data_IF_030860239378
#
_entry.id   IF_030860239378
#
_cell.length_a   1.000
_cell.length_b   1.000
_cell.length_c   1.000
_cell.angle_alpha   90.00
_cell.angle_beta   90.00
_cell.angle_gamma   90.00
#
_symmetry.space_group_name_H-M   'P 1'
#
loop_
_entity.id
_entity.type
_entity.pdbx_description
1 polymer ?
#
# COMPACT_ATOMS: atom_id res chain seq x y z
N UNK A 1 -15.73 9.10 -6.14
CA UNK A 1 -14.44 9.80 -6.79
C UNK A 1 -13.69 10.55 -5.33
N UNK A 2 -14.29 11.33 -5.08
CA UNK A 2 -12.80 12.26 -3.70
C UNK A 2 -12.16 11.66 -3.10
N UNK A 3 -12.62 10.04 -2.49
CA UNK A 3 -12.39 9.45 -1.26
C UNK A 3 -10.44 8.44 -2.39
N UNK A 4 -11.22 8.54 -3.27
CA UNK A 4 -9.57 7.94 -4.18
C UNK A 4 -8.51 9.32 -4.62
N UNK A 5 -9.17 10.15 -4.63
CA UNK A 5 -7.85 11.56 -4.64
C UNK A 5 -7.10 11.46 -3.52
N UNK A 6 -7.96 11.37 -2.62
CA UNK A 6 -7.54 12.09 -0.93
C UNK A 6 -6.56 10.90 -0.57
N UNK A 7 -6.67 9.52 -0.79
CA UNK A 7 -6.40 8.00 -0.81
C UNK A 7 -4.80 8.18 -1.98
N UNK A 8 -5.01 8.75 -2.92
CA UNK A 8 -3.83 9.18 -4.15
C UNK A 8 -2.80 9.98 -3.67
N UNK A 9 -3.38 11.02 -2.36
CA UNK A 9 -2.56 12.12 -2.41
C UNK A 9 -2.05 11.97 -0.93
N UNK A 10 -2.55 11.17 0.00
CA UNK A 10 -1.89 10.42 1.38
C UNK A 10 -0.89 9.69 0.64
N UNK A 11 -1.23 8.62 -0.07
CA UNK A 11 0.12 7.48 -0.99
C UNK A 11 1.08 8.23 -0.92
N UNK A 12 0.88 9.25 -1.89
CA UNK A 12 1.88 10.05 -2.26
C UNK A 12 2.63 10.43 -1.62
N UNK A 13 2.37 11.78 -1.01
CA UNK A 13 2.96 12.24 0.60
C UNK A 13 3.62 11.26 1.59
N UNK A 14 3.30 9.87 1.97
CA UNK A 14 3.95 8.96 2.35
C UNK A 14 4.88 8.49 1.77
N UNK A 15 5.22 8.26 0.66
CA UNK A 15 6.27 7.84 -0.37
C UNK A 15 7.16 8.99 -0.34
N UNK A 16 6.78 10.41 -0.32
CA UNK A 16 8.23 11.30 -0.34
C UNK A 16 8.34 11.58 0.88
N UNK A 17 7.74 11.63 1.90
CA UNK A 17 8.48 11.52 3.94
C UNK A 17 9.23 10.44 4.00
N UNK A 18 8.96 9.10 3.74
CA UNK A 18 9.56 7.97 3.75
C UNK A 18 11.18 7.87 3.28
N UNK A 19 11.12 8.64 1.60
CA UNK A 19 12.60 9.12 0.99
C UNK A 19 12.65 10.42 1.83
N UNK A 20 12.52 10.81 2.70
CA UNK A 20 13.21 12.15 3.02
C UNK A 20 13.60 11.38 4.42
N UNK A 21 13.12 10.95 4.90
CA UNK A 21 13.91 9.86 6.14
C UNK A 21 15.11 8.59 5.41
N UNK A 22 14.83 8.14 4.79
CA UNK A 22 15.98 7.62 4.27
C UNK A 22 17.13 8.18 4.27
N UNK A 23 16.94 9.25 3.01
CA UNK A 23 18.08 10.28 2.94
C UNK A 23 18.58 10.59 3.90
N UNK A 24 18.10 11.55 5.24
CA UNK A 24 18.48 11.69 6.28
C UNK A 24 19.40 10.92 6.98
N UNK A 25 18.89 9.63 6.60
CA UNK A 25 19.37 8.46 7.85
C UNK A 25 20.34 7.99 7.24
N UNK A 26 20.48 7.79 6.00
CA UNK A 26 21.91 7.50 4.53
C UNK A 26 22.93 8.81 5.66
N UNK A 27 22.40 10.09 5.03
CA UNK A 27 23.45 11.40 5.73
C UNK A 27 24.01 11.60 7.04
N UNK A 28 23.30 11.03 8.14
CA UNK A 28 23.72 10.88 9.21
C UNK A 28 24.07 9.54 10.17
N UNK A 29 24.07 8.46 9.26
CA UNK A 29 24.33 7.70 9.94
C UNK A 29 25.90 7.36 10.79
N UNK A 30 25.66 7.42 12.02
CA UNK A 30 27.03 7.52 13.00
C UNK A 30 28.27 6.35 12.44
N UNK A 31 27.97 5.03 12.20
CA UNK A 31 28.81 3.86 12.08
C UNK A 31 28.95 3.08 10.66
N UNK A 32 30.40 3.93 10.16
CA UNK A 32 31.33 4.33 9.03
C UNK A 32 32.08 2.99 8.66
N UNK A 33 31.85 2.04 9.88
CA UNK A 33 32.44 0.76 9.48
C UNK A 33 31.26 0.06 9.21
N UNK A 34 30.35 -0.16 9.53
CA UNK A 34 29.07 -0.81 8.82
C UNK A 34 27.75 0.24 8.03
N UNK A 35 28.40 0.70 6.78
CA UNK A 35 27.24 2.08 5.85
C UNK A 35 26.24 1.12 5.39
N UNK A 36 25.05 2.53 6.25
CA UNK A 36 23.38 1.85 5.71
C UNK A 36 23.51 2.06 4.26
N UNK A 37 23.05 1.30 3.38
CA UNK A 37 22.47 1.14 2.21
C UNK A 37 21.08 1.32 1.78
N UNK A 38 20.63 1.93 1.05
CA UNK A 38 19.05 1.69 0.27
C UNK A 38 18.93 0.71 0.53
N UNK A 39 19.45 -0.41 0.20
CA UNK A 39 18.66 -1.88 -0.04
C UNK A 39 18.05 -2.66 1.95
N UNK A 40 18.89 -1.71 2.77
CA UNK A 40 18.44 -1.84 3.72
C UNK A 40 16.82 -1.80 4.22
N UNK A 41 16.60 -0.42 3.76
CA UNK A 41 14.96 0.10 3.32
C UNK A 41 14.07 -0.88 2.72
N UNK A 42 14.81 -1.65 1.85
CA UNK A 42 13.95 -2.38 0.80
C UNK A 42 12.59 -3.11 1.35
N UNK A 43 13.05 -3.71 2.84
CA UNK A 43 11.56 -4.27 3.76
C UNK A 43 10.51 -3.27 4.07
N UNK A 44 10.92 -1.87 4.19
CA UNK A 44 10.34 -0.90 4.49
C UNK A 44 9.24 -0.69 3.95
N UNK A 45 9.85 -0.32 2.83
CA UNK A 45 9.25 0.25 1.27
C UNK A 45 8.13 -0.98 0.78
N UNK A 46 8.04 -2.07 0.96
CA UNK A 46 7.01 -3.34 0.60
C UNK A 46 6.29 -2.79 1.85
N UNK A 47 6.27 -2.75 3.24
CA UNK A 47 5.19 -2.49 4.16
C UNK A 47 4.64 -1.34 3.54
N UNK A 48 5.09 -0.35 3.28
CA UNK A 48 4.80 0.84 3.19
C UNK A 48 3.73 0.85 1.51
N UNK A 49 4.25 0.12 0.76
CA UNK A 49 3.41 -0.33 -0.39
C UNK A 49 2.01 -1.56 -0.10
N UNK A 50 2.33 -2.06 1.16
CA UNK A 50 1.20 -3.06 1.20
C UNK A 50 0.10 -1.96 2.04
N UNK A 51 0.49 -1.00 2.63
CA UNK A 51 -0.55 0.16 3.24
C UNK A 51 -1.49 0.89 1.91
N UNK A 52 -0.27 0.97 1.01
CA UNK A 52 -1.00 1.92 -0.29
C UNK A 52 -1.67 1.07 -0.92
N UNK A 53 -1.45 0.26 -0.74
CA UNK A 53 -2.55 -1.32 -1.58
C UNK A 53 -3.63 -1.62 -1.00
N UNK A 54 -3.88 -1.30 0.57
CA UNK A 54 -4.76 -1.98 1.37
C UNK A 54 -6.15 -0.33 0.86
N UNK A 55 -5.63 0.81 1.05
CA UNK A 55 -6.67 1.64 0.85
C UNK A 55 -7.00 0.87 -0.66
N UNK A 56 -6.42 1.35 -1.61
CA UNK A 56 -6.99 0.74 -3.32
C UNK A 56 -8.15 -0.51 -3.28
N UNK A 57 -7.55 -1.14 -2.56
CA UNK A 57 -8.34 -2.47 -2.22
C UNK A 57 -9.87 -2.34 -1.08
N UNK A 58 -9.69 -1.14 -0.76
CA UNK A 58 -11.28 -0.44 0.36
C UNK A 58 -11.88 0.05 -0.46
N UNK A 59 -11.51 1.01 -1.42
CA UNK A 59 -12.84 1.23 -2.76
C UNK A 59 -13.09 0.23 -3.72
N UNK A 60 -12.25 -1.12 -3.78
CA UNK A 60 -12.92 -2.32 -4.43
C UNK A 60 -14.11 -2.98 -3.75
N UNK A 61 -14.34 -2.99 -2.42
CA UNK A 61 -14.84 -3.64 -1.70
C UNK A 61 -16.55 -2.80 -1.87
N UNK A 62 -17.28 -3.09 -3.31
CA UNK A 62 -18.84 -2.75 -3.22
C UNK A 62 -19.23 -3.09 -1.92
N UNK A 63 -20.46 -2.34 -1.75
CA UNK A 63 -20.98 -2.16 -0.37
C UNK A 63 -21.67 -3.56 -0.33
N UNK A 64 -21.46 -3.81 1.27
CA UNK A 64 -21.61 -5.36 2.23
C UNK A 64 -22.56 -5.60 1.50
N UNK A 65 -22.98 -6.59 1.37
CA UNK A 65 -24.66 -7.56 1.25
C UNK A 65 -25.39 -7.05 2.19
N UNK A 66 -25.16 -6.90 3.43
CA UNK A 66 -25.70 -5.90 4.44
C UNK A 66 -26.80 -4.41 3.98
N UNK A 67 -25.59 -3.89 3.36
CA UNK A 67 -25.58 -2.42 3.10
C UNK A 67 -26.32 -2.39 1.38
N UNK A 68 -26.70 -3.39 1.10
CA UNK A 68 -27.55 -3.38 -0.38
C UNK A 68 -26.49 -3.76 -0.82
N UNK A 69 -25.49 -4.79 -1.14
CA UNK A 69 -24.21 -5.17 -2.13
C UNK A 69 -25.05 -6.66 -2.34
N UNK A 70 -24.38 -6.95 -3.69
CA UNK A 70 -25.01 -8.70 -4.16
C UNK A 70 -24.44 -9.14 -3.23
N UNK A 71 -25.90 -10.54 -3.41
CA UNK A 71 -25.54 -11.37 -2.33
C UNK A 71 -25.70 -12.72 -2.67
N UNK A 72 -24.47 -12.57 -3.95
CA UNK A 72 -24.86 -13.80 -5.04
C UNK A 72 -23.48 -13.45 -5.35
N UNK A 73 -22.80 -14.69 -5.20
CA UNK A 73 -21.60 -14.98 -6.15
C UNK A 73 -22.02 -15.74 -7.15
N UNK A 74 -21.03 -14.86 -8.25
CA UNK A 74 -21.47 -15.55 -9.77
C UNK A 74 -20.42 -17.15 -9.29
N UNK A 75 -21.03 -17.75 -9.45
CA UNK A 75 -20.18 -19.35 -9.80
C UNK A 75 -21.23 -19.49 -10.79
N UNK A 76 -19.74 -19.68 -11.79
CA UNK A 76 -19.78 -20.25 -13.52
C UNK A 76 -19.78 -21.90 -12.71
N UNK A 77 -20.56 -22.99 -12.22
CA UNK A 77 -20.09 -23.95 -12.32
C UNK A 77 -19.39 -24.49 -13.73
N UNK A 78 -18.52 -25.39 -13.37
CA UNK A 78 -17.94 -25.71 -14.35
C UNK A 78 -19.15 -27.34 -15.51
N UNK A 79 -18.62 -27.09 -16.31
CA UNK A 79 -19.80 -27.91 -17.40
C UNK A 79 -19.64 -29.31 -16.64
N UNK A 80 -20.23 -30.11 -16.44
CA UNK A 80 -20.20 -31.42 -15.99
C UNK A 80 -19.53 -32.01 -17.31
N UNK A 81 -18.76 -33.55 -17.20
CA UNK A 81 -18.59 -34.16 -18.00
C UNK A 81 -19.64 -35.15 -19.21
#
# INVERSE_FOLDING_TARGET
MENKQVWHEFTVELERRFGELERWALQHWPDQDRPLSTSDFSPLRYELSLISNRLKNEDQRGPEPSEGGPQYINMNPEPWP
#
